data_IF_832110599295
#
_entry.id   IF_832110599295
#
_cell.length_a   1.000
_cell.length_b   1.000
_cell.length_c   1.000
_cell.angle_alpha   90.00
_cell.angle_beta   90.00
_cell.angle_gamma   90.00
#
_symmetry.space_group_name_H-M   'P 1'
#
loop_
_entity.id
_entity.type
_entity.pdbx_description
1 polymer ?
#
# COMPACT_ATOMS: atom_id res chain seq x y z
N UNK A 1 62.50 8.33 2.28
CA UNK A 1 61.31 9.33 0.84
C UNK A 1 61.40 8.64 0.27
N UNK A 2 59.85 8.26 -0.30
CA UNK A 2 59.77 7.33 -1.44
C UNK A 2 60.28 8.34 -2.67
N UNK A 3 60.01 7.69 -3.93
CA UNK A 3 59.01 7.70 -4.68
C UNK A 3 59.89 6.60 -5.76
N UNK A 4 58.99 5.95 -6.52
CA UNK A 4 59.16 5.25 -7.90
C UNK A 4 58.18 5.83 -8.64
N UNK A 5 59.16 6.27 -9.96
CA UNK A 5 58.52 7.29 -11.10
C UNK A 5 58.64 5.98 -11.86
N UNK A 6 57.73 5.31 -12.57
CA UNK A 6 57.77 4.85 -14.08
C UNK A 6 57.25 5.59 -15.25
N UNK A 7 57.10 5.38 -16.39
CA UNK A 7 56.95 6.01 -17.37
C UNK A 7 55.88 6.42 -17.83
N UNK A 8 55.59 7.46 -18.58
CA UNK A 8 54.06 8.07 -19.32
C UNK A 8 54.11 6.89 -20.59
N UNK A 9 53.02 6.59 -21.58
CA UNK A 9 52.63 6.26 -22.55
C UNK A 9 51.17 5.95 -23.14
N UNK A 10 50.99 6.77 -23.82
CA UNK A 10 49.64 6.42 -24.99
C UNK A 10 47.89 6.96 -24.42
N UNK A 11 47.63 7.94 -24.57
CA UNK A 11 46.90 8.33 -25.82
C UNK A 11 46.06 7.30 -26.52
N UNK A 12 44.70 7.53 -26.31
CA UNK A 12 43.86 8.72 -27.15
C UNK A 12 41.92 8.77 -26.18
N UNK A 13 41.84 9.80 -26.14
CA UNK A 13 40.89 10.72 -26.44
C UNK A 13 39.32 10.39 -26.22
N UNK A 14 38.71 11.55 -25.68
CA UNK A 14 37.52 11.79 -25.56
C UNK A 14 36.34 11.21 -27.05
N UNK A 15 35.21 11.08 -26.41
CA UNK A 15 33.94 11.62 -26.57
C UNK A 15 32.86 10.74 -26.58
N UNK A 16 32.59 11.45 -24.90
CA UNK A 16 31.11 11.22 -24.56
C UNK A 16 30.16 12.31 -25.38
N UNK A 17 29.54 11.51 -26.47
CA UNK A 17 28.45 12.35 -27.67
C UNK A 17 27.13 12.35 -27.30
N UNK A 18 27.02 13.56 -26.39
CA UNK A 18 25.45 13.89 -26.54
C UNK A 18 24.98 13.55 -27.95
N UNK A 19 23.72 13.41 -27.88
CA UNK A 19 22.57 13.55 -29.35
C UNK A 19 21.57 12.81 -28.90
N UNK A 20 20.83 13.89 -28.18
CA UNK A 20 19.26 14.10 -28.61
C UNK A 20 19.67 14.49 -29.87
N UNK A 21 18.75 13.62 -30.97
CA UNK A 21 17.42 14.09 -32.11
C UNK A 21 16.23 12.94 -32.07
N UNK A 22 15.54 13.69 -32.10
CA UNK A 22 14.15 13.45 -32.19
C UNK A 22 14.33 12.91 -33.84
N UNK A 23 13.53 12.19 -34.62
CA UNK A 23 12.88 12.09 -35.61
C UNK A 23 12.52 10.78 -36.28
N UNK A 24 11.00 10.58 -36.74
CA UNK A 24 10.30 10.08 -37.11
C UNK A 24 11.23 8.55 -38.27
N UNK A 25 10.87 7.46 -37.87
CA UNK A 25 10.45 6.14 -38.90
C UNK A 25 9.60 5.44 -38.69
N UNK A 26 8.13 5.39 -39.70
CA UNK A 26 7.70 4.46 -39.38
C UNK A 26 7.30 3.44 -39.65
N UNK A 27 7.83 1.90 -39.30
CA UNK A 27 7.12 1.04 -39.48
C UNK A 27 6.52 0.26 -39.02
N UNK A 28 4.98 0.20 -39.85
CA UNK A 28 4.11 -0.54 -39.42
C UNK A 28 4.26 -1.90 -39.55
N UNK A 29 4.99 -2.84 -38.49
CA UNK A 29 4.82 -3.88 -38.03
C UNK A 29 3.26 -4.69 -37.43
N UNK A 30 2.44 -4.78 -37.74
CA UNK A 30 1.20 -4.89 -37.24
C UNK A 30 1.36 -5.95 -35.93
N UNK A 31 1.40 -5.74 -34.77
CA UNK A 31 1.47 -6.83 -33.85
C UNK A 31 -0.52 -7.23 -33.89
N UNK A 32 -0.09 -8.58 -34.61
CA UNK A 32 -1.38 -8.99 -34.15
C UNK A 32 -1.45 -9.52 -32.74
N UNK A 33 -1.95 -8.87 -31.84
CA UNK A 33 -2.49 -9.03 -30.49
C UNK A 33 -3.33 -10.55 -30.69
N UNK A 34 -3.52 -11.35 -30.82
CA UNK A 34 -4.27 -12.61 -30.61
C UNK A 34 -4.85 -12.46 -29.21
N UNK A 35 -5.91 -11.86 -29.08
CA UNK A 35 -6.83 -11.93 -28.31
C UNK A 35 -7.33 -13.40 -27.38
N UNK A 36 -6.61 -13.73 -26.32
CA UNK A 36 -6.95 -15.05 -25.99
C UNK A 36 -7.90 -14.53 -24.91
N UNK A 37 -9.07 -15.61 -25.99
CA UNK A 37 -10.29 -16.03 -25.17
C UNK A 37 -10.62 -16.25 -24.13
N UNK A 38 -9.71 -16.48 -23.69
CA UNK A 38 -9.43 -17.26 -22.09
C UNK A 38 -9.83 -16.18 -20.22
N UNK A 39 -10.00 -15.02 -20.80
CA UNK A 39 -10.53 -14.11 -19.51
C UNK A 39 -11.51 -14.46 -19.20
N UNK A 40 -11.81 -15.88 -18.77
CA UNK A 40 -13.24 -16.09 -18.02
C UNK A 40 -13.15 -15.14 -16.48
N UNK A 41 -13.84 -14.04 -16.56
CA UNK A 41 -13.72 -13.33 -15.09
C UNK A 41 -13.88 -14.00 -14.00
N UNK A 42 -13.23 -14.82 -13.62
CA UNK A 42 -13.45 -16.05 -12.14
C UNK A 42 -13.48 -14.35 -10.99
N UNK A 43 -13.95 -13.13 -10.93
CA UNK A 43 -14.60 -12.73 -9.90
C UNK A 43 -15.58 -13.08 -9.22
N UNK A 44 -15.48 -14.20 -8.39
CA UNK A 44 -16.35 -14.46 -7.06
C UNK A 44 -16.37 -13.00 -6.44
N UNK A 45 -17.99 -12.95 -6.20
CA UNK A 45 -18.38 -12.03 -5.78
C UNK A 45 -17.67 -12.04 -4.25
N UNK A 46 -17.30 -11.23 -4.20
CA UNK A 46 -16.62 -11.10 -3.03
C UNK A 46 -17.71 -10.65 -1.42
N UNK A 47 -18.20 -11.46 -1.32
CA UNK A 47 -19.59 -11.41 -0.24
C UNK A 47 -18.74 -10.58 1.01
N UNK A 48 -18.50 -9.45 1.18
CA UNK A 48 -18.70 -8.93 2.68
C UNK A 48 -19.19 -9.58 3.91
N UNK A 49 -20.13 -10.31 3.13
CA UNK A 49 -20.92 -11.35 4.50
C UNK A 49 -19.79 -11.29 5.83
N UNK A 50 -20.37 -10.58 6.87
CA UNK A 50 -19.98 -10.75 8.23
C UNK A 50 -19.17 -12.63 8.41
N UNK A 51 -18.32 -12.62 8.63
CA UNK A 51 -17.34 -14.22 8.48
C UNK A 51 -18.21 -14.68 9.95
N UNK A 52 -18.52 -15.61 9.17
CA UNK A 52 -19.08 -16.53 10.63
C UNK A 52 -18.16 -16.67 11.90
N UNK A 53 -18.16 -15.77 12.68
CA UNK A 53 -17.41 -16.34 13.50
C UNK A 53 -17.28 -17.44 14.58
N UNK A 54 -16.22 -18.08 15.17
CA UNK A 54 -15.90 -19.31 15.74
C UNK A 54 -16.62 -19.04 17.40
N UNK A 55 -17.02 -19.85 17.70
CA UNK A 55 -16.89 -19.76 18.98
C UNK A 55 -16.34 -19.22 20.00
N UNK A 56 -14.87 -19.68 19.91
CA UNK A 56 -13.77 -19.21 20.42
C UNK A 56 -13.56 -17.42 20.19
N UNK A 57 -13.61 -16.82 18.58
CA UNK A 57 -14.09 -15.22 18.34
C UNK A 57 -15.23 -14.82 19.05
N UNK A 58 -16.38 -15.18 19.29
CA UNK A 58 -17.22 -14.64 19.64
C UNK A 58 -17.11 -14.48 21.06
N UNK A 59 -16.21 -15.61 22.09
CA UNK A 59 -16.06 -15.34 23.67
C UNK A 59 -15.22 -14.28 23.58
N UNK A 60 -14.09 -14.12 22.64
CA UNK A 60 -13.16 -12.95 22.44
C UNK A 60 -13.66 -11.58 21.96
N UNK A 61 -14.73 -11.62 21.11
CA UNK A 61 -15.53 -10.54 21.05
C UNK A 61 -15.99 -9.61 22.61
N UNK A 62 -16.45 -10.71 22.91
CA UNK A 62 -17.52 -10.28 24.23
C UNK A 62 -16.46 -9.85 25.01
N UNK A 63 -15.27 -10.54 25.36
CA UNK A 63 -14.49 -9.90 26.57
C UNK A 63 -13.76 -8.48 25.69
N UNK A 64 -13.78 -8.20 24.67
CA UNK A 64 -12.80 -6.93 24.18
C UNK A 64 -14.30 -5.81 24.43
N UNK A 65 -15.11 -6.39 23.91
CA UNK A 65 -16.42 -5.08 24.18
C UNK A 65 -16.56 -4.74 25.69
N UNK A 66 -16.89 -5.75 26.53
CA UNK A 66 -16.66 -5.60 27.84
C UNK A 66 -15.47 -4.69 28.68
N UNK A 67 -14.53 -4.89 28.05
CA UNK A 67 -13.23 -4.19 28.61
C UNK A 67 -13.03 -2.58 27.70
N UNK A 68 -13.82 -3.04 26.46
CA UNK A 68 -14.45 -1.13 26.07
C UNK A 68 -15.01 0.03 26.55
N UNK A 69 -15.90 -1.11 27.14
CA UNK A 69 -17.04 -0.37 28.51
C UNK A 69 -16.16 0.71 29.53
N UNK A 70 -14.93 -0.22 30.12
CA UNK A 70 -14.37 0.03 31.14
C UNK A 70 -13.21 1.50 31.06
N UNK A 71 -13.70 2.28 30.96
CA UNK A 71 -13.15 3.85 31.31
C UNK A 71 -11.56 3.74 32.05
N UNK A 72 -10.92 2.84 33.05
CA UNK A 72 -9.65 2.38 33.56
C UNK A 72 -9.15 1.55 32.98
N UNK A 73 -9.06 1.05 31.71
CA UNK A 73 -8.12 0.30 31.13
C UNK A 73 -6.53 0.72 30.66
N UNK A 74 -5.74 -0.24 31.17
CA UNK A 74 -4.27 0.48 30.77
C UNK A 74 -3.75 -0.43 29.12
N UNK A 75 -2.95 -0.05 28.77
CA UNK A 75 -2.78 -0.04 27.19
C UNK A 75 -1.97 -1.28 27.12
N UNK A 76 -1.72 -1.84 28.34
CA UNK A 76 -0.97 -3.09 28.48
C UNK A 76 -1.94 -4.17 28.01
N UNK A 77 -3.39 -4.00 28.38
CA UNK A 77 -4.41 -5.07 28.42
C UNK A 77 -4.69 -4.99 26.71
N UNK A 78 -4.83 -3.99 26.42
CA UNK A 78 -5.07 -4.13 24.81
C UNK A 78 -3.49 -4.44 24.13
N UNK A 79 -2.93 -4.27 24.30
CA UNK A 79 -1.72 -4.99 23.82
C UNK A 79 -1.89 -6.90 23.89
N UNK A 80 -1.86 -7.05 25.23
CA UNK A 80 -1.99 -8.38 25.20
C UNK A 80 -3.35 -9.16 24.33
N UNK A 81 -4.54 -8.63 24.88
CA UNK A 81 -5.55 -8.54 23.85
C UNK A 81 -5.38 -8.70 22.22
N UNK A 82 -4.85 -8.17 21.77
CA UNK A 82 -4.07 -7.98 20.04
C UNK A 82 -2.74 -9.34 20.05
N UNK A 83 -2.38 -9.22 20.63
CA UNK A 83 -1.19 -10.51 20.20
C UNK A 83 -1.60 -11.86 21.05
N UNK A 84 -3.06 -11.60 21.47
CA UNK A 84 -3.39 -13.19 21.91
C UNK A 84 -4.30 -13.59 20.87
N UNK A 85 -4.58 -15.07 20.95
CA UNK A 85 -5.05 -15.84 19.78
C UNK A 85 -6.01 -15.12 19.12
N UNK A 86 -6.20 -15.22 17.88
CA UNK A 86 -7.57 -14.23 16.89
C UNK A 86 -7.17 -12.93 17.20
N UNK A 87 -6.18 -11.93 17.97
CA UNK A 87 -6.06 -10.83 17.46
C UNK A 87 -7.48 -10.22 18.20
N UNK A 88 -7.83 -9.04 17.35
CA UNK A 88 -8.60 -8.31 17.52
C UNK A 88 -9.87 -8.70 16.86
N UNK A 89 -10.33 -10.02 17.02
CA UNK A 89 -11.14 -10.65 15.85
C UNK A 89 -11.52 -9.99 14.62
N UNK A 90 -12.18 -8.43 14.58
CA UNK A 90 -13.03 -8.27 14.25
C UNK A 90 -12.98 -6.53 13.39
N UNK A 91 -13.26 -5.97 12.18
CA UNK A 91 -12.42 -4.66 11.59
C UNK A 91 -13.48 -3.49 12.45
N UNK A 92 -14.80 -4.29 13.42
CA UNK A 92 -15.16 -2.50 13.88
C UNK A 92 -14.72 -2.52 15.42
N UNK A 93 -14.20 -4.12 15.83
CA UNK A 93 -13.24 -4.20 17.34
C UNK A 93 -12.17 -3.25 16.74
N UNK A 94 -11.49 -3.36 16.09
CA UNK A 94 -9.90 -3.29 15.03
C UNK A 94 -10.29 -1.42 15.11
N UNK A 95 -11.29 -0.66 14.29
CA UNK A 95 -11.72 0.49 14.64
C UNK A 95 -11.43 1.02 16.03
N UNK A 96 -11.95 0.41 16.91
CA UNK A 96 -12.04 1.27 18.26
C UNK A 96 -10.78 1.13 19.13
N UNK A 97 -10.09 0.00 18.53
CA UNK A 97 -9.23 -0.26 19.81
C UNK A 97 -7.68 0.19 18.93
N UNK A 98 -7.37 0.07 17.89
CA UNK A 98 -6.08 0.63 17.18
C UNK A 98 -5.96 1.92 17.56
N UNK A 99 -7.38 3.20 17.61
CA UNK A 99 -6.86 4.37 17.99
C UNK A 99 -6.59 4.63 19.31
N UNK A 100 -6.85 3.82 20.68
CA UNK A 100 -6.49 3.31 21.69
C UNK A 100 -5.18 2.94 22.10
N UNK A 101 -4.75 1.98 21.36
CA UNK A 101 -3.19 1.54 21.06
C UNK A 101 -2.22 2.35 20.45
N UNK A 102 -2.66 3.42 19.75
CA UNK A 102 -1.62 4.51 19.38
C UNK A 102 -1.47 5.67 19.75
N UNK A 103 -2.72 5.85 21.05
CA UNK A 103 -2.90 6.89 21.79
C UNK A 103 -3.59 8.15 21.61
N UNK A 104 -4.37 7.65 20.06
CA UNK A 104 -4.70 8.79 18.68
C UNK A 104 -6.40 9.06 19.10
N UNK A 105 -7.09 10.02 19.54
CA UNK A 105 -8.31 10.33 19.47
C UNK A 105 -9.28 10.31 18.21
N UNK A 106 -9.53 9.11 17.92
CA UNK A 106 -10.57 9.34 16.47
C UNK A 106 -11.33 10.42 16.18
N UNK A 107 -11.69 11.42 17.45
CA UNK A 107 -12.91 12.47 17.26
C UNK A 107 -12.09 13.55 16.83
N UNK A 108 -10.98 13.85 16.74
CA UNK A 108 -10.24 14.61 16.63
C UNK A 108 -10.17 15.02 14.87
N UNK A 109 -11.20 15.64 14.27
CA UNK A 109 -10.90 16.21 12.78
C UNK A 109 -9.49 17.01 12.68
N UNK A 110 -8.48 16.04 11.76
CA UNK A 110 -7.94 16.28 11.06
C UNK A 110 -7.99 17.42 9.46
N UNK A 111 -7.41 18.11 9.45
CA UNK A 111 -7.68 19.25 8.49
C UNK A 111 -7.49 18.46 7.09
N UNK A 112 -8.18 18.05 6.29
CA UNK A 112 -8.33 17.14 4.88
C UNK A 112 -7.97 18.02 3.19
N UNK A 113 -6.83 18.13 3.52
CA UNK A 113 -6.29 18.42 2.36
C UNK A 113 -6.87 18.73 1.04
N UNK A 114 -7.12 19.71 0.63
CA UNK A 114 -7.70 19.51 -0.81
C UNK A 114 -7.07 19.38 -1.97
N UNK A 115 -7.56 18.39 -3.12
CA UNK A 115 -6.92 17.60 -4.33
C UNK A 115 -5.82 18.43 -4.86
N UNK A 116 -6.32 19.83 -5.30
CA UNK A 116 -5.46 20.74 -5.70
C UNK A 116 -3.93 21.14 -4.72
N UNK A 117 -3.87 21.26 -3.54
CA UNK A 117 -2.75 21.18 -2.74
C UNK A 117 -2.15 19.85 -3.04
N UNK A 118 -2.80 18.83 -2.60
CA UNK A 118 -2.14 17.61 -3.12
C UNK A 118 -1.49 16.99 -4.06
N UNK A 119 -2.20 17.65 -5.20
CA UNK A 119 -1.53 17.76 -6.82
C UNK A 119 -0.27 18.74 -6.95
N UNK A 120 0.10 19.64 -6.23
CA UNK A 120 0.88 20.29 -5.93
C UNK A 120 2.03 19.91 -5.30
N UNK A 121 1.93 18.50 -4.56
CA UNK A 121 2.92 18.29 -3.85
C UNK A 121 4.31 17.56 -4.86
N UNK A 122 5.74 17.81 -4.42
CA UNK A 122 6.36 17.17 -5.25
C UNK A 122 6.36 15.25 -5.72
N UNK A 123 6.18 15.02 -4.46
CA UNK A 123 5.91 13.25 -4.23
C UNK A 123 4.31 12.70 -4.67
N UNK A 124 3.52 13.92 -5.34
CA UNK A 124 2.15 13.27 -5.83
C UNK A 124 1.91 12.40 -6.51
N UNK A 125 3.40 12.28 -7.97
CA UNK A 125 3.15 11.31 -9.08
C UNK A 125 3.79 9.81 -8.62
N UNK A 126 4.70 10.15 -7.87
CA UNK A 126 5.32 8.60 -6.88
C UNK A 126 4.39 8.26 -5.78
N UNK A 127 3.29 9.01 -4.95
CA UNK A 127 2.62 7.78 -4.55
C UNK A 127 1.31 7.63 -5.46
N UNK A 128 0.94 8.04 -6.86
CA UNK A 128 -0.24 7.29 -7.77
C UNK A 128 0.71 6.12 -8.35
N UNK A 129 1.89 6.02 -8.53
CA UNK A 129 2.41 5.10 -8.99
C UNK A 129 2.73 3.69 -8.16
N UNK A 130 2.49 4.17 -6.65
CA UNK A 130 2.68 3.12 -5.46
C UNK A 130 1.06 2.81 -5.44
N UNK A 131 -0.08 3.95 -5.30
CA UNK A 131 -1.12 3.43 -5.17
C UNK A 131 -1.51 2.63 -6.47
N UNK A 132 -1.52 2.78 -7.68
CA UNK A 132 -1.69 1.82 -8.82
C UNK A 132 -1.01 0.27 -8.40
N UNK A 133 0.24 0.28 -8.28
CA UNK A 133 1.25 -1.14 -7.92
C UNK A 133 0.23 -1.42 -6.80
N UNK A 134 -0.32 -0.77 -5.78
CA UNK A 134 -0.61 -1.51 -4.50
C UNK A 134 -2.26 -2.22 -4.87
N UNK A 135 -2.92 -1.91 -5.84
CA UNK A 135 -4.37 -2.22 -5.87
C UNK A 135 -5.05 -3.66 -6.07
N UNK A 136 -4.01 -4.47 -6.35
CA UNK A 136 -3.70 -6.27 -6.67
C UNK A 136 -3.90 -6.37 -5.20
N UNK A 137 -3.74 -5.70 -4.25
CA UNK A 137 -3.44 -6.15 -3.14
C UNK A 137 -4.82 -6.23 -2.55
N UNK A 138 -6.26 -5.51 -2.78
CA UNK A 138 -7.35 -5.32 -2.98
C UNK A 138 -7.99 -6.03 -3.02
N UNK A 139 -9.43 -7.40 -2.53
CA UNK A 139 -9.87 -7.96 -3.34
C UNK A 139 -10.50 -7.27 -4.10
N UNK A 140 -10.83 -8.26 -5.60
CA UNK A 140 -11.53 -8.04 -6.34
C UNK A 140 -12.94 -8.16 -6.52
N UNK A 141 -13.91 -6.12 -6.36
CA UNK A 141 -14.80 -6.56 -5.92
C UNK A 141 -15.56 -5.05 -5.98
N UNK A 142 -15.23 -4.01 -5.31
CA UNK A 142 -15.25 -3.14 -4.88
C UNK A 142 -15.23 -1.62 -5.53
N UNK A 143 -14.20 -1.43 -6.19
CA UNK A 143 -13.56 -0.11 -6.70
C UNK A 143 -13.69 0.09 -8.09
N UNK A 144 -13.64 -0.80 -9.19
CA UNK A 144 -13.80 -0.93 -10.41
C UNK A 144 -14.46 0.48 -11.11
N UNK A 145 -15.41 1.21 -10.01
CA UNK A 145 -16.67 2.47 -11.44
C UNK A 145 -16.21 3.43 -10.12
N UNK A 146 -15.07 4.52 -10.68
CA UNK A 146 -15.13 5.47 -10.10
C UNK A 146 -14.52 6.24 -11.90
#
# INVERSE_FOLDING_TARGET
MEHKDDDIGSLDEDSLVLNNDCSSERRSDELNIEYDEDNEDTRSELKFDKACETEEESEKRALIEEKLGDKNITLQTWQNLAISRYGLVADDLRCQVWPLLLGVDPSKDEIIPSLEELSSHSEYQQVVLDVNRSLKRFPPGELYSI
#
